data_IF_033272200424
#
_entry.id   IF_033272200424
#
_cell.length_a   1.000
_cell.length_b   1.000
_cell.length_c   1.000
_cell.angle_alpha   90.00
_cell.angle_beta   90.00
_cell.angle_gamma   90.00
#
_symmetry.space_group_name_H-M   'P 1'
#
loop_
_entity.id
_entity.type
_entity.pdbx_description
1 polymer ?
#
# COMPACT_ATOMS: atom_id res chain seq x y z
N UNK A 1 -12.00 43.13 -56.87
CA UNK A 1 -12.11 42.07 -57.67
C UNK A 1 -12.60 40.82 -57.26
N UNK A 2 -13.35 40.22 -56.97
CA UNK A 2 -14.40 39.35 -57.82
C UNK A 2 -13.72 38.12 -57.88
N UNK A 3 -14.49 37.20 -57.38
CA UNK A 3 -15.62 36.54 -57.80
C UNK A 3 -16.27 35.76 -56.77
N UNK A 4 -17.46 35.82 -56.67
CA UNK A 4 -18.64 35.19 -55.69
C UNK A 4 -19.39 34.03 -55.84
N UNK A 5 -19.53 33.00 -55.50
CA UNK A 5 -20.62 32.25 -55.80
C UNK A 5 -21.09 31.11 -54.80
N UNK A 6 -22.15 31.00 -53.53
CA UNK A 6 -23.14 30.66 -53.50
C UNK A 6 -23.50 29.01 -53.73
N UNK A 7 -24.24 28.41 -53.31
CA UNK A 7 -25.04 28.52 -52.36
C UNK A 7 -25.37 26.98 -51.85
N UNK A 8 -25.64 26.57 -50.27
CA UNK A 8 -26.39 26.13 -49.42
C UNK A 8 -27.31 24.87 -49.59
N UNK A 9 -28.25 24.76 -48.58
CA UNK A 9 -28.02 23.28 -47.67
C UNK A 9 -29.05 22.18 -48.01
N UNK A 10 -29.38 21.38 -47.19
CA UNK A 10 -29.92 20.35 -46.80
C UNK A 10 -30.30 19.14 -45.85
N UNK A 11 -30.72 18.63 -44.98
CA UNK A 11 -30.96 17.21 -44.44
C UNK A 11 -29.89 16.20 -43.85
N UNK A 12 -30.11 16.00 -42.69
CA UNK A 12 -31.26 15.72 -42.10
C UNK A 12 -31.76 14.26 -41.51
N UNK A 13 -31.35 13.79 -40.29
CA UNK A 13 -31.19 12.50 -39.51
C UNK A 13 -30.92 11.24 -40.43
N UNK A 14 -30.72 10.07 -39.72
CA UNK A 14 -31.25 9.53 -38.40
C UNK A 14 -30.20 9.21 -37.42
N UNK A 15 -30.21 9.31 -35.88
CA UNK A 15 -29.80 8.17 -34.88
C UNK A 15 -30.93 7.09 -35.36
N UNK A 16 -30.71 5.78 -35.42
CA UNK A 16 -31.05 4.98 -33.99
C UNK A 16 -29.27 4.45 -32.83
N UNK A 17 -29.56 4.38 -31.39
CA UNK A 17 -30.44 3.41 -31.20
C UNK A 17 -30.14 3.30 -29.97
N UNK A 18 -31.27 3.59 -29.13
CA UNK A 18 -31.15 3.23 -27.65
C UNK A 18 -31.59 2.00 -27.03
N UNK A 19 -30.56 1.49 -26.45
CA UNK A 19 -31.38 0.00 -25.55
C UNK A 19 -31.05 -0.10 -24.55
N UNK A 20 -32.19 -0.27 -23.31
CA UNK A 20 -32.43 -0.28 -22.14
C UNK A 20 -31.62 -1.18 -21.37
N UNK A 21 -31.35 -0.85 -19.78
CA UNK A 21 -30.56 -1.66 -18.83
C UNK A 21 -31.16 -2.65 -18.94
N UNK A 22 -30.41 -3.82 -18.61
CA UNK A 22 -30.36 -5.25 -18.10
C UNK A 22 -29.57 -5.23 -16.99
N UNK A 23 -29.79 -5.16 -15.67
CA UNK A 23 -29.12 -5.53 -14.29
C UNK A 23 -28.23 -6.71 -14.42
N UNK A 24 -27.58 -7.10 -14.87
CA UNK A 24 -26.42 -8.41 -14.15
C UNK A 24 -26.34 -8.82 -13.04
N UNK A 25 -27.02 -10.14 -12.25
CA UNK A 25 -27.06 -10.35 -10.78
C UNK A 25 -25.91 -10.35 -9.98
N UNK A 26 -25.57 -9.94 -9.09
CA UNK A 26 -24.26 -10.37 -8.42
C UNK A 26 -23.54 -11.37 -8.03
N UNK A 27 -22.72 -11.20 -8.23
CA UNK A 27 -21.39 -12.47 -8.11
C UNK A 27 -20.83 -12.28 -6.65
N UNK A 28 -21.97 -12.91 -5.46
CA UNK A 28 -21.73 -12.60 -4.19
C UNK A 28 -20.24 -13.28 -3.95
N UNK A 29 -19.19 -13.17 -2.66
CA UNK A 29 -18.07 -13.85 -2.88
C UNK A 29 -18.01 -15.60 -2.30
N UNK A 30 -17.24 -16.13 -3.05
CA UNK A 30 -16.98 -17.41 -2.41
C UNK A 30 -16.41 -17.80 -1.07
N UNK A 31 -17.38 -18.13 -0.14
CA UNK A 31 -16.64 -19.15 0.21
C UNK A 31 -15.68 -19.88 0.77
N UNK A 32 -14.74 -20.13 1.01
CA UNK A 32 -13.53 -21.21 0.62
C UNK A 32 -14.05 -22.59 2.11
N UNK A 33 -14.41 -23.95 0.79
CA UNK A 33 -14.55 -24.93 1.28
C UNK A 33 -13.56 -25.28 2.49
N UNK A 34 -14.42 -26.28 3.66
CA UNK A 34 -14.23 -26.76 5.00
C UNK A 34 -12.89 -28.00 4.86
N UNK A 35 -12.25 -27.49 5.48
CA UNK A 35 -10.61 -28.81 5.69
C UNK A 35 -12.01 -30.08 6.09
N UNK A 36 -11.49 -30.81 5.27
CA UNK A 36 -11.92 -32.72 5.63
C UNK A 36 -10.44 -33.28 7.13
N UNK A 37 -11.12 -33.38 8.22
CA UNK A 37 -11.11 -34.11 9.18
C UNK A 37 -10.56 -35.72 8.38
N UNK A 38 -9.11 -35.92 8.68
CA UNK A 38 -8.41 -37.04 8.96
C UNK A 38 -8.56 -37.50 10.26
N UNK A 39 -10.29 -38.97 10.10
CA UNK A 39 -9.83 -39.40 11.51
C UNK A 39 -8.88 -40.73 11.87
N UNK A 40 -8.18 -40.70 12.64
CA UNK A 40 -7.34 -41.92 13.21
C UNK A 40 -8.31 -42.83 14.38
N UNK A 41 -8.42 -44.03 13.33
CA UNK A 41 -9.08 -45.10 14.22
C UNK A 41 -8.11 -46.00 15.37
N UNK A 42 -8.14 -46.34 16.44
CA UNK A 42 -7.72 -46.78 17.72
C UNK A 42 -7.23 -48.19 17.01
N UNK A 43 -6.24 -49.01 17.24
CA UNK A 43 -5.99 -50.49 17.68
C UNK A 43 -5.94 -51.02 18.82
N UNK A 44 -6.26 -51.74 19.21
CA UNK A 44 -6.56 -52.39 20.50
C UNK A 44 -5.63 -53.44 20.91
N UNK A 45 -4.68 -53.49 22.20
CA UNK A 45 -3.76 -54.31 22.63
C UNK A 45 -4.54 -55.90 22.34
N UNK A 46 -3.35 -56.42 22.62
CA UNK A 46 -2.67 -57.68 23.73
C UNK A 46 -1.65 -58.27 24.16
N UNK A 47 -1.93 -58.50 25.51
CA UNK A 47 -1.36 -59.62 26.25
C UNK A 47 0.20 -59.33 26.44
N UNK A 48 0.72 -59.82 27.88
CA UNK A 48 0.46 -60.60 29.19
C UNK A 48 1.41 -60.84 29.78
N UNK A 49 0.90 -60.45 31.42
CA UNK A 49 1.51 -61.19 32.38
C UNK A 49 3.24 -61.07 33.07
N UNK A 50 3.51 -61.71 34.10
CA UNK A 50 3.39 -60.38 35.26
C UNK A 50 4.78 -61.03 36.70
N UNK A 51 4.73 -60.30 37.52
CA UNK A 51 5.16 -60.71 39.20
C UNK A 51 6.26 -59.56 39.71
N UNK A 52 5.32 -59.33 40.29
CA UNK A 52 5.85 -58.74 42.39
C UNK A 52 7.29 -58.28 42.35
N UNK A 53 7.71 -57.22 43.49
CA UNK A 53 7.19 -57.18 45.00
C UNK A 53 7.63 -56.16 45.49
N UNK A 54 6.83 -55.33 46.43
CA UNK A 54 7.64 -55.10 47.87
C UNK A 54 7.46 -53.38 47.99
N UNK A 55 6.81 -53.44 49.21
CA UNK A 55 6.49 -52.08 49.66
C UNK A 55 7.76 -51.07 50.17
N UNK A 56 6.98 -49.97 50.44
CA UNK A 56 7.88 -48.60 51.24
C UNK A 56 7.14 -47.90 51.37
N UNK A 57 6.06 -47.43 52.38
CA UNK A 57 5.66 -45.94 52.67
C UNK A 57 6.51 -44.78 53.16
N UNK A 58 6.46 -43.65 52.78
CA UNK A 58 6.23 -42.68 53.30
C UNK A 58 5.15 -41.66 53.36
N UNK A 59 4.74 -41.38 54.44
CA UNK A 59 3.59 -40.21 54.61
C UNK A 59 4.56 -39.12 54.78
N UNK A 60 4.57 -37.66 54.07
CA UNK A 60 4.21 -36.22 54.87
C UNK A 60 3.83 -35.56 53.89
N UNK A 61 2.73 -34.69 54.52
CA UNK A 61 2.88 -33.22 54.06
C UNK A 61 1.62 -32.77 52.84
N UNK A 62 0.43 -32.90 53.21
CA UNK A 62 -0.20 -31.89 52.62
C UNK A 62 -0.36 -30.44 52.99
N UNK A 63 0.48 -29.82 51.70
CA UNK A 63 0.11 -28.29 52.36
C UNK A 63 -0.94 -27.85 51.21
N UNK A 64 -2.03 -27.46 51.82
CA UNK A 64 -2.51 -26.62 51.05
C UNK A 64 -2.48 -25.13 50.96
N UNK A 65 -1.99 -25.05 49.76
CA UNK A 65 -2.08 -23.35 49.39
C UNK A 65 -3.79 -23.12 48.62
N UNK A 66 -4.27 -22.36 49.15
CA UNK A 66 -5.08 -21.90 48.28
C UNK A 66 -4.95 -20.59 47.81
N UNK A 67 -4.48 -21.03 46.43
CA UNK A 67 -4.49 -19.84 45.53
C UNK A 67 -5.57 -19.19 45.36
N UNK A 68 -5.69 -17.79 45.78
CA UNK A 68 -6.77 -17.09 45.31
C UNK A 68 -6.87 -16.96 43.76
N UNK A 69 -8.09 -16.98 43.10
CA UNK A 69 -7.74 -16.21 41.43
C UNK A 69 -7.47 -15.33 41.39
N UNK A 70 -6.78 -14.77 40.81
CA UNK A 70 -6.27 -13.05 40.83
C UNK A 70 -7.31 -12.91 39.86
N UNK A 71 -8.24 -12.62 39.80
CA UNK A 71 -9.27 -11.64 39.40
C UNK A 71 -8.08 -10.57 38.67
N UNK A 72 -7.74 -10.51 37.64
CA UNK A 72 -7.07 -9.39 36.84
C UNK A 72 -8.66 -8.36 36.44
N UNK A 73 -8.36 -7.63 37.11
CA UNK A 73 -9.23 -6.03 36.88
C UNK A 73 -8.76 -5.97 35.11
N UNK A 74 -10.14 -6.31 34.19
CA UNK A 74 -9.90 -6.33 33.64
C UNK A 74 -10.22 -4.30 33.61
N UNK A 75 -8.75 -3.64 33.33
CA UNK A 75 -8.61 -2.27 32.72
C UNK A 75 -9.99 -2.20 32.21
N UNK A 76 -10.86 -1.56 32.31
CA UNK A 76 -11.76 -0.53 31.26
C UNK A 76 -11.04 -0.10 30.01
N UNK A 77 -10.63 -0.56 29.01
CA UNK A 77 -9.55 0.04 28.22
C UNK A 77 -10.40 1.30 27.99
N UNK A 78 -10.16 2.43 28.56
CA UNK A 78 -10.65 4.12 28.67
C UNK A 78 -10.50 4.60 27.47
N UNK A 79 -11.27 4.96 26.55
CA UNK A 79 -11.07 6.40 25.37
C UNK A 79 -9.48 6.17 25.08
N UNK A 80 -9.02 6.20 24.37
CA UNK A 80 -7.12 6.17 24.01
C UNK A 80 -7.62 7.86 23.57
N UNK A 81 -7.09 8.51 24.33
CA UNK A 81 -7.12 10.23 24.05
C UNK A 81 -5.90 10.23 22.88
N UNK A 82 -6.32 10.94 21.84
CA UNK A 82 -5.13 11.44 20.94
C UNK A 82 -5.08 13.20 20.84
N UNK A 83 -4.25 12.92 20.93
CA UNK A 83 -3.87 14.82 20.86
C UNK A 83 -2.83 15.19 20.11
N UNK A 84 -2.86 16.59 20.04
CA UNK A 84 -1.74 17.05 19.06
C UNK A 84 -1.07 18.48 19.93
N UNK A 85 0.04 18.45 20.28
CA UNK A 85 0.93 19.20 20.93
C UNK A 85 2.53 19.86 19.99
N UNK A 86 2.16 21.12 19.59
CA UNK A 86 3.44 21.54 18.55
C UNK A 86 3.00 20.66 17.03
N UNK A 87 4.73 20.05 16.96
CA UNK A 87 4.74 18.95 16.14
C UNK A 87 4.48 17.80 16.78
N UNK A 88 3.97 17.57 17.56
CA UNK A 88 3.74 16.03 18.12
C UNK A 88 2.41 15.28 18.14
N UNK A 89 2.16 14.52 17.79
CA UNK A 89 0.91 13.49 18.05
C UNK A 89 1.24 12.98 19.33
N UNK A 90 0.34 12.99 20.16
CA UNK A 90 0.40 12.37 21.81
C UNK A 90 -1.07 11.22 21.58
N UNK A 91 -0.46 9.88 21.78
CA UNK A 91 -1.38 9.04 22.65
C UNK A 91 -1.09 8.84 23.79
N UNK A 92 -2.37 8.83 24.69
CA UNK A 92 -2.12 9.13 26.08
C UNK A 92 -1.33 9.87 26.77
N UNK A 93 -1.42 10.65 25.87
CA UNK A 93 -0.36 12.17 26.43
C UNK A 93 1.33 11.59 26.48
N UNK A 94 1.72 10.69 25.31
CA UNK A 94 2.95 10.21 25.40
C UNK A 94 3.33 10.91 24.15
N UNK A 95 4.40 10.59 23.40
CA UNK A 95 5.00 10.90 22.00
C UNK A 95 4.39 9.31 21.26
N UNK A 96 3.96 9.79 20.05
CA UNK A 96 3.03 8.56 18.82
C UNK A 96 3.86 9.01 18.24
N UNK A 97 4.61 8.34 17.31
CA UNK A 97 5.17 8.41 15.80
C UNK A 97 4.48 7.20 14.82
N UNK A 98 3.65 7.72 14.41
CA UNK A 98 2.83 6.75 13.90
C UNK A 98 3.56 6.43 12.11
N UNK A 99 4.49 5.28 12.51
CA UNK A 99 5.14 4.58 11.66
C UNK A 99 4.32 3.31 11.38
N UNK A 100 4.13 3.16 10.10
CA UNK A 100 3.28 2.07 9.47
C UNK A 100 3.06 1.74 7.49
N UNK A 101 2.01 1.88 7.26
CA UNK A 101 1.86 1.55 5.84
C UNK A 101 0.62 1.72 5.61
N UNK A 102 0.05 1.47 3.96
CA UNK A 102 -0.99 1.46 3.56
C UNK A 102 -1.84 0.49 2.60
N UNK A 103 -2.70 -0.23 3.36
CA UNK A 103 -3.52 -1.28 3.22
C UNK A 103 -4.33 -1.71 4.13
N UNK A 104 -4.83 -2.85 3.75
CA UNK A 104 -5.90 -3.20 4.23
C UNK A 104 -5.94 -4.84 5.18
N UNK A 105 -4.32 -5.85 4.56
CA UNK A 105 -4.25 -7.20 5.05
C UNK A 105 -2.95 -7.33 5.94
N UNK A 106 -2.99 -8.40 6.48
CA UNK A 106 -1.70 -8.47 6.84
C UNK A 106 -1.22 -7.93 7.92
N UNK A 107 -2.46 -7.82 9.21
CA UNK A 107 -2.12 -6.68 10.42
C UNK A 107 -1.15 -7.18 11.29
N UNK A 108 -1.16 -8.91 11.60
CA UNK A 108 -0.08 -9.19 12.18
C UNK A 108 1.11 -9.48 11.61
N UNK A 109 1.50 -9.56 10.54
CA UNK A 109 2.71 -9.29 10.25
C UNK A 109 3.21 -7.73 10.37
N UNK A 110 2.41 -6.65 9.34
CA UNK A 110 2.44 -5.71 10.29
C UNK A 110 3.02 -5.20 11.69
N UNK A 111 1.58 -5.09 12.16
CA UNK A 111 2.55 -5.36 13.84
C UNK A 111 4.00 -5.90 14.01
N UNK A 112 3.76 -6.89 13.77
CA UNK A 112 5.50 -7.96 13.98
C UNK A 112 6.79 -6.69 13.05
N UNK A 113 6.41 -6.35 11.70
CA UNK A 113 7.36 -4.86 12.01
C UNK A 113 8.21 -3.96 12.29
N UNK A 114 7.02 -3.53 13.96
CA UNK A 114 7.25 -2.60 14.63
C UNK A 114 6.41 -1.55 14.20
N UNK A 115 5.62 -2.15 13.36
CA UNK A 115 4.89 -1.21 12.56
C UNK A 115 3.63 -0.62 13.93
N UNK A 116 2.98 0.67 14.29
CA UNK A 116 1.74 0.65 15.32
C UNK A 116 0.84 1.54 14.63
N UNK A 117 0.65 1.49 12.91
CA UNK A 117 -0.46 2.14 12.40
C UNK A 117 -0.77 1.41 11.03
N UNK A 118 -1.76 1.34 10.33
CA UNK A 118 -2.64 1.16 9.41
C UNK A 118 -3.26 2.35 8.57
N UNK A 119 -3.10 2.62 7.52
CA UNK A 119 -4.00 3.52 6.91
C UNK A 119 -4.72 3.05 5.96
N UNK A 120 -6.06 4.34 5.66
CA UNK A 120 -6.81 3.66 4.82
C UNK A 120 -7.34 4.97 3.60
N UNK A 121 -8.25 4.22 2.57
CA UNK A 121 -8.72 5.76 1.84
C UNK A 121 -9.87 6.17 1.76
N UNK A 122 -10.84 5.71 1.86
CA UNK A 122 -12.41 5.36 1.51
C UNK A 122 -12.80 4.55 2.05
N UNK A 123 -12.26 3.26 2.48
CA UNK A 123 -12.94 1.90 2.10
C UNK A 123 -14.50 1.98 3.94
N UNK A 124 -15.18 1.37 4.20
CA UNK A 124 -15.93 1.18 4.87
C UNK A 124 -14.93 0.36 6.34
N UNK A 125 -14.53 1.34 7.60
CA UNK A 125 -13.62 1.27 8.05
C UNK A 125 -14.04 -0.09 9.30
N UNK A 126 -15.49 0.10 9.99
CA UNK A 126 -15.41 -1.27 10.75
C UNK A 126 -14.54 -2.58 10.81
N UNK A 127 -14.65 -2.89 9.44
CA UNK A 127 -13.66 -4.44 9.78
C UNK A 127 -12.20 -4.41 10.09
N UNK A 128 -11.89 -3.07 8.93
CA UNK A 128 -10.33 -2.62 9.31
C UNK A 128 -9.75 -2.45 10.51
N UNK A 129 -10.84 -1.70 11.51
CA UNK A 129 -10.80 -0.94 12.76
C UNK A 129 -10.83 -2.25 13.52
N UNK A 130 -11.80 -3.02 13.71
CA UNK A 130 -11.75 -4.01 14.18
C UNK A 130 -10.91 -5.39 14.66
N UNK A 131 -10.04 -5.27 12.66
CA UNK A 131 -9.01 -5.98 12.72
C UNK A 131 -7.44 -5.82 13.50
N UNK A 132 -7.62 -4.23 13.01
CA UNK A 132 -6.29 -3.27 13.61
C UNK A 132 -6.41 -3.15 15.02
N UNK A 133 -7.69 -3.53 15.82
CA UNK A 133 -8.23 -3.57 17.12
C UNK A 133 -7.28 -4.54 17.95
N UNK A 134 -7.30 -6.20 17.25
CA UNK A 134 -6.93 -7.74 17.65
C UNK A 134 -5.40 -7.25 17.45
N UNK A 135 -4.63 -6.64 16.49
CA UNK A 135 -3.47 -6.62 15.71
C UNK A 135 -2.94 -5.85 16.74
N UNK A 136 -3.28 -4.91 17.68
CA UNK A 136 -2.76 -3.88 18.13
C UNK A 136 -2.24 -2.50 17.67
N UNK A 137 -2.73 -2.57 16.22
CA UNK A 137 -2.50 -1.09 15.52
C UNK A 137 -3.15 -0.20 15.75
N UNK A 138 -3.19 1.12 15.59
CA UNK A 138 -4.03 2.22 15.11
C UNK A 138 -4.12 2.39 13.84
N UNK A 139 -5.25 3.26 13.46
CA UNK A 139 -5.97 2.80 11.86
C UNK A 139 -6.32 4.68 12.09
N UNK A 140 -5.57 5.05 11.20
CA UNK A 140 -5.83 6.43 10.00
C UNK A 140 -7.14 6.25 9.25
N UNK A 141 -8.39 6.74 9.96
CA UNK A 141 -9.23 6.64 8.81
C UNK A 141 -9.68 7.52 7.77
N UNK A 142 -9.31 7.20 6.55
CA UNK A 142 -9.20 7.69 5.29
C UNK A 142 -10.97 7.79 4.83
N UNK A 143 -11.15 8.78 4.64
CA UNK A 143 -12.30 9.52 4.09
C UNK A 143 -12.13 10.15 2.89
N UNK A 144 -12.39 9.31 1.42
CA UNK A 144 -12.34 9.73 0.21
C UNK A 144 -12.83 11.03 -0.09
N UNK A 145 -12.55 12.01 -0.74
CA UNK A 145 -12.98 12.98 -1.01
C UNK A 145 -12.66 13.26 -2.75
N UNK A 146 -13.90 13.40 -3.69
CA UNK A 146 -13.94 13.32 -4.55
C UNK A 146 -13.13 14.36 -5.42
N UNK A 147 -12.64 13.72 -6.78
CA UNK A 147 -11.30 14.63 -7.42
C UNK A 147 -12.14 15.34 -8.29
N UNK A 148 -11.81 17.01 -8.65
CA UNK A 148 -12.37 17.27 -9.44
C UNK A 148 -11.68 16.86 -11.07
N UNK A 149 -10.25 16.50 -10.84
CA UNK A 149 -10.21 15.83 -12.37
C UNK A 149 -10.38 14.75 -12.75
N UNK A 150 -11.73 14.38 -11.75
CA UNK A 150 -12.81 13.00 -12.49
C UNK A 150 -13.97 13.77 -12.46
N UNK A 151 -14.08 15.10 -12.89
CA UNK A 151 -15.38 15.56 -12.90
C UNK A 151 -16.45 16.21 -11.44
N UNK A 152 -15.61 16.41 -10.26
CA UNK A 152 -15.98 16.77 -9.37
C UNK A 152 -16.52 18.07 -8.93
N UNK A 153 -17.60 18.94 -9.14
CA UNK A 153 -17.43 20.13 -8.66
C UNK A 153 -17.48 20.53 -7.46
N UNK A 154 -16.58 21.40 -6.62
CA UNK A 154 -17.20 22.01 -5.05
C UNK A 154 -17.71 22.98 -5.24
N UNK A 155 -18.12 23.67 -6.63
CA UNK A 155 -19.04 24.68 -6.42
C UNK A 155 -20.58 23.88 -6.32
N UNK A 156 -20.57 23.12 -6.73
CA UNK A 156 -21.84 22.09 -6.51
C UNK A 156 -22.63 21.62 -5.46
N UNK A 157 -23.36 22.80 -4.45
CA UNK A 157 -23.76 22.45 -3.41
C UNK A 157 -24.31 21.28 -2.63
N UNK A 158 -24.93 20.73 -3.66
CA UNK A 158 -25.76 19.57 -3.39
C UNK A 158 -25.17 18.40 -3.53
N UNK A 159 -23.66 18.26 -4.29
CA UNK A 159 -23.01 17.22 -4.37
C UNK A 159 -21.95 17.20 -3.09
N UNK A 160 -21.54 18.31 -2.83
CA UNK A 160 -20.95 18.67 -1.30
C UNK A 160 -21.67 18.15 -0.50
N UNK A 161 -22.61 18.53 -0.20
CA UNK A 161 -23.57 17.97 1.11
C UNK A 161 -23.59 16.76 1.02
N UNK A 162 -24.07 15.90 -0.15
CA UNK A 162 -23.92 14.46 -0.17
C UNK A 162 -23.00 14.00 0.35
N UNK A 163 -22.23 14.08 0.05
CA UNK A 163 -20.30 13.68 0.63
C UNK A 163 -19.91 14.18 2.16
N UNK A 164 -20.18 15.11 2.59
CA UNK A 164 -20.53 15.54 3.60
C UNK A 164 -20.99 14.93 4.40
N UNK A 165 -22.56 14.77 4.24
CA UNK A 165 -23.47 13.69 5.09
C UNK A 165 -22.64 12.27 5.07
N UNK A 166 -22.16 11.32 4.17
CA UNK A 166 -21.43 10.16 3.90
C UNK A 166 -20.52 10.57 5.19
N UNK A 167 -19.24 11.47 4.72
CA UNK A 167 -18.63 11.86 6.06
C UNK A 167 -19.39 11.41 7.67
N UNK A 168 -20.04 12.43 8.04
CA UNK A 168 -20.86 12.57 8.99
C UNK A 168 -21.26 11.26 9.51
N UNK A 169 -21.96 10.38 8.84
CA UNK A 169 -22.63 9.18 8.89
C UNK A 169 -21.07 8.12 9.78
N UNK A 170 -19.91 8.60 8.88
CA UNK A 170 -18.81 7.86 9.28
C UNK A 170 -18.58 7.96 10.31
N UNK A 171 -18.49 9.63 10.57
CA UNK A 171 -17.68 9.79 11.94
C UNK A 171 -18.53 9.47 13.63
N UNK A 172 -19.89 9.84 13.09
CA UNK A 172 -21.05 9.31 14.01
C UNK A 172 -20.67 8.13 14.56
N UNK A 173 -20.59 7.12 13.37
CA UNK A 173 -20.49 5.28 13.87
C UNK A 173 -19.02 5.42 14.69
N UNK A 174 -17.99 5.68 13.82
CA UNK A 174 -16.61 4.69 14.28
C UNK A 174 -15.82 6.22 15.12
N UNK A 175 -16.43 7.27 15.70
CA UNK A 175 -15.72 8.20 16.54
C UNK A 175 -14.90 7.18 17.76
N UNK A 176 -15.73 6.01 18.39
CA UNK A 176 -15.50 5.70 19.33
C UNK A 176 -14.75 4.48 19.47
N UNK A 177 -14.09 4.20 18.28
CA UNK A 177 -13.69 2.95 18.31
C UNK A 177 -12.28 3.56 18.57
N UNK A 178 -11.70 2.37 19.09
CA UNK A 178 -10.32 2.09 20.43
C UNK A 178 -9.49 2.10 19.68
N UNK A 179 -9.34 1.25 18.28
CA UNK A 179 -8.23 1.66 17.30
C UNK A 179 -8.34 2.78 16.52
N UNK A 180 -9.37 3.79 16.41
CA UNK A 180 -9.01 5.16 15.61
C UNK A 180 -8.02 5.74 16.47
N UNK A 181 -7.05 6.82 15.04
CA UNK A 181 -5.62 7.51 15.46
C UNK A 181 -6.44 8.97 15.58
N UNK A 182 -6.61 9.21 13.68
CA UNK A 182 -7.63 10.47 13.42
C UNK A 182 -8.20 9.66 11.90
N UNK A 183 -8.52 11.24 11.63
CA UNK A 183 -9.56 11.07 10.63
C UNK A 183 -8.42 11.32 9.46
N UNK A 184 -8.26 10.96 8.36
CA UNK A 184 -7.83 11.38 7.05
C UNK A 184 -8.52 12.27 6.34
N UNK A 185 -8.72 13.75 5.94
CA UNK A 185 -9.59 14.24 4.91
C UNK A 185 -8.79 14.26 3.13
N UNK A 186 -9.58 13.20 2.58
CA UNK A 186 -9.15 13.06 1.64
C UNK A 186 -7.93 12.67 0.61
N UNK A 187 -7.26 12.25 0.04
CA UNK A 187 -5.93 12.32 -0.87
C UNK A 187 -5.70 13.04 -1.87
N UNK A 188 -4.88 13.73 -1.98
CA UNK A 188 -4.32 14.20 -2.97
C UNK A 188 -5.05 14.63 -3.96
N UNK A 189 -6.63 15.53 -3.59
CA UNK A 189 -7.65 16.26 -4.05
C UNK A 189 -6.88 17.18 -5.30
N UNK A 190 -5.71 17.54 -5.09
CA UNK A 190 -5.49 18.86 -6.16
C UNK A 190 -4.25 18.25 -7.04
N UNK A 191 -4.32 16.96 -7.10
CA UNK A 191 -3.42 16.11 -7.96
C UNK A 191 -4.05 16.49 -9.45
N UNK A 192 -3.17 16.98 -10.22
CA UNK A 192 -2.96 17.12 -11.67
C UNK A 192 -4.43 18.67 -11.96
N UNK A 193 -4.42 19.85 -10.90
CA UNK A 193 -4.82 20.64 -11.04
C UNK A 193 -3.75 21.75 -11.14
N UNK A 194 -3.99 22.81 -11.76
CA UNK A 194 -3.48 24.29 -11.88
C UNK A 194 -3.42 24.57 -10.24
N UNK A 195 -2.87 25.70 -9.71
CA UNK A 195 -3.14 25.98 -8.71
C UNK A 195 -4.60 26.87 -8.43
N UNK A 196 -5.15 27.53 -9.18
CA UNK A 196 -6.15 28.07 -9.31
C UNK A 196 -7.35 27.20 -9.34
N UNK A 197 -7.19 26.29 -10.21
CA UNK A 197 -8.38 24.97 -10.12
C UNK A 197 -8.70 24.19 -8.60
N UNK A 198 -6.97 24.25 -8.32
CA UNK A 198 -7.01 23.72 -6.59
C UNK A 198 -7.11 24.69 -5.86
N UNK A 199 -7.71 25.98 -5.83
CA UNK A 199 -8.42 26.93 -4.67
C UNK A 199 -9.69 26.48 -3.99
N UNK A 200 -10.18 25.56 -5.27
CA UNK A 200 -11.77 25.37 -4.51
C UNK A 200 -11.71 24.30 -3.63
N UNK A 201 -10.76 23.39 -3.54
CA UNK A 201 -10.29 22.18 -3.31
C UNK A 201 -9.79 22.39 -1.25
N UNK A 202 -9.24 23.52 -1.45
CA UNK A 202 -8.86 23.39 0.32
C UNK A 202 -10.24 24.15 1.08
N UNK A 203 -10.94 24.84 0.38
CA UNK A 203 -12.36 25.05 1.91
C UNK A 203 -13.10 24.00 2.06
N UNK A 204 -13.14 23.10 0.71
CA UNK A 204 -13.96 21.90 0.62
C UNK A 204 -13.06 20.66 1.77
N UNK A 205 -11.76 21.16 2.18
CA UNK A 205 -11.56 20.07 2.78
C UNK A 205 -11.87 20.72 4.26
N UNK A 206 -11.71 22.08 4.85
CA UNK A 206 -11.78 22.65 5.62
C UNK A 206 -13.59 22.26 6.15
N UNK A 207 -14.13 22.47 5.19
CA UNK A 207 -15.74 21.98 5.45
C UNK A 207 -15.53 20.64 6.13
N UNK A 208 -15.31 19.81 5.87
CA UNK A 208 -15.28 18.31 5.64
C UNK A 208 -14.41 18.13 7.28
N UNK A 209 -13.39 18.83 7.24
CA UNK A 209 -12.61 18.88 8.81
C UNK A 209 -13.09 19.68 9.74
N UNK A 210 -13.37 20.70 9.61
CA UNK A 210 -14.77 21.13 10.59
C UNK A 210 -15.84 20.45 11.02
N UNK A 211 -16.63 19.82 10.21
CA UNK A 211 -17.74 18.27 10.74
C UNK A 211 -16.73 17.53 11.41
N UNK A 212 -15.97 17.24 11.03
CA UNK A 212 -14.99 15.98 12.06
C UNK A 212 -14.89 17.03 13.32
N UNK A 213 -14.51 17.64 13.63
CA UNK A 213 -13.74 18.57 14.81
C UNK A 213 -15.32 18.98 15.46
N UNK A 214 -16.32 19.01 14.95
CA UNK A 214 -17.77 19.21 15.87
C UNK A 214 -18.41 17.79 16.25
N UNK A 215 -18.16 16.75 15.21
CA UNK A 215 -18.78 15.30 15.32
C UNK A 215 -17.78 14.66 16.67
N UNK A 216 -16.08 14.66 16.21
CA UNK A 216 -15.70 14.17 17.03
C UNK A 216 -14.02 14.98 17.81
N UNK A 217 -14.60 15.40 18.71
CA UNK A 217 -13.48 16.61 19.39
C UNK A 217 -11.87 15.56 20.26
N UNK A 218 -12.43 14.14 20.23
CA UNK A 218 -11.19 13.38 21.25
C UNK A 218 -10.07 12.72 19.74
N UNK A 219 -10.46 13.38 18.85
CA UNK A 219 -9.59 12.95 17.08
C UNK A 219 -8.91 14.24 16.41
N UNK A 220 -7.41 13.99 16.01
CA UNK A 220 -7.26 14.78 15.28
C UNK A 220 -7.76 14.57 13.64
N UNK A 221 -7.55 15.56 13.26
CA UNK A 221 -7.88 15.51 11.47
C UNK A 221 -6.49 15.80 11.12
N UNK A 222 -6.49 14.75 9.72
CA UNK A 222 -5.33 15.02 8.85
C UNK A 222 -5.89 15.44 7.12
N UNK A 223 -4.90 16.07 6.30
CA UNK A 223 -5.33 16.17 4.92
C UNK A 223 -3.71 15.53 4.53
N UNK A 224 -4.16 15.18 3.32
CA UNK A 224 -3.14 14.41 2.00
C UNK A 224 -2.82 15.17 1.44
N UNK A 225 -1.69 15.76 0.67
CA UNK A 225 -1.36 16.31 -0.43
C UNK A 225 -0.17 15.58 -1.14
N UNK A 226 0.15 16.08 -2.32
CA UNK A 226 0.82 15.11 -3.09
C UNK A 226 2.25 16.05 -3.33
N UNK A 227 2.92 15.13 -2.38
CA UNK A 227 4.70 16.37 -2.24
C UNK A 227 4.11 17.95 -2.12
N UNK A 228 4.83 18.35 -1.94
CA UNK A 228 5.00 20.00 -1.03
C UNK A 228 5.52 20.67 -2.33
N UNK A 229 5.60 20.50 -3.42
CA UNK A 229 5.99 21.03 -4.74
C UNK A 229 4.80 22.29 -4.92
N UNK A 230 5.02 23.85 -5.01
CA UNK A 230 4.99 24.58 -5.12
C UNK A 230 4.24 25.33 -3.75
N UNK A 231 3.20 26.09 -3.61
CA UNK A 231 2.73 26.48 -2.02
C UNK A 231 1.74 25.67 -1.38
N UNK A 232 1.66 24.48 -1.86
CA UNK A 232 0.70 23.68 -1.89
C UNK A 232 -0.37 23.91 -0.05
N UNK A 233 1.26 23.45 0.63
CA UNK A 233 1.27 23.14 1.74
C UNK A 233 0.90 25.14 2.66
N UNK A 234 1.22 26.08 2.08
CA UNK A 234 0.72 27.57 2.82
C UNK A 234 -0.31 27.46 2.09
N UNK A 235 -1.04 27.22 1.13
CA UNK A 235 -2.71 27.33 0.61
C UNK A 235 -3.21 26.57 2.04
N UNK A 236 -2.91 25.11 1.94
CA UNK A 236 -3.90 24.19 2.72
C UNK A 236 -3.48 24.69 4.43
N UNK A 237 -2.51 25.14 4.90
CA UNK A 237 -2.52 25.90 6.21
C UNK A 237 -3.41 26.91 6.56
N UNK A 238 -3.65 28.27 5.02
CA UNK A 238 -4.29 28.98 5.17
C UNK A 238 -5.78 28.66 5.10
N UNK A 239 -6.33 28.21 4.63
CA UNK A 239 -7.56 27.84 3.77
C UNK A 239 -8.36 26.52 4.43
N UNK A 240 -7.77 25.86 5.45
CA UNK A 240 -8.20 24.85 6.07
C UNK A 240 -7.36 24.72 7.24
N UNK A 241 -7.99 25.54 7.90
CA UNK A 241 -7.23 25.36 9.67
C UNK A 241 -7.86 24.95 10.46
N UNK A 242 -8.91 23.55 10.65
CA UNK A 242 -9.01 22.53 11.39
C UNK A 242 -8.51 21.26 10.93
N UNK A 243 -7.87 21.35 9.90
CA UNK A 243 -6.83 20.49 9.91
C UNK A 243 -5.53 20.42 10.87
N UNK A 244 -5.24 19.46 11.69
CA UNK A 244 -4.25 19.60 12.80
C UNK A 244 -2.81 19.17 12.04
N UNK A 245 -3.14 17.86 11.37
CA UNK A 245 -1.57 16.74 10.96
C UNK A 245 -1.91 16.97 9.53
N UNK A 246 -0.41 17.06 9.12
CA UNK A 246 0.18 17.21 7.37
C UNK A 246 0.25 15.46 6.78
N UNK A 247 -0.61 15.33 5.70
CA UNK A 247 -0.32 13.99 5.15
C UNK A 247 0.55 14.49 3.76
N UNK A 248 1.54 13.74 3.87
CA UNK A 248 1.90 13.95 2.64
C UNK A 248 2.41 12.45 1.76
N UNK A 249 2.39 12.66 0.55
CA UNK A 249 2.38 11.38 -0.20
C UNK A 249 3.63 12.28 -0.93
N UNK A 250 4.71 11.02 -0.97
CA UNK A 250 6.00 11.77 -1.58
C UNK A 250 6.95 9.97 -1.69
N UNK A 251 7.71 10.42 -3.15
CA UNK A 251 8.13 9.30 -3.50
C UNK A 251 9.60 9.41 -4.07
N UNK A 252 10.95 8.84 -4.05
CA UNK A 252 12.28 9.01 -4.21
C UNK A 252 12.91 10.06 -3.53
N UNK A 253 14.14 10.48 -4.20
CA UNK A 253 15.08 11.71 -3.47
C UNK A 253 14.31 12.65 -2.73
N UNK A 254 12.88 13.28 -3.21
CA UNK A 254 12.27 14.12 -2.61
C UNK A 254 11.63 14.11 -1.27
N UNK A 255 11.31 12.86 -0.76
CA UNK A 255 11.84 12.87 0.63
C UNK A 255 12.87 12.57 1.69
N UNK A 256 14.04 13.14 1.28
CA UNK A 256 14.98 13.76 1.65
C UNK A 256 14.62 15.35 2.12
N UNK A 257 14.43 15.79 1.45
CA UNK A 257 13.62 17.27 1.57
C UNK A 257 12.37 17.81 1.93
N UNK A 258 11.24 16.47 2.06
CA UNK A 258 9.47 16.71 2.29
C UNK A 258 9.67 17.89 3.36
N UNK A 259 10.33 17.21 4.34
CA UNK A 259 9.98 18.06 5.61
C UNK A 259 10.32 19.30 5.77
N UNK A 260 11.49 20.06 5.33
CA UNK A 260 11.68 21.27 5.63
C UNK A 260 11.17 22.28 4.79
N UNK A 261 10.86 21.33 3.60
CA UNK A 261 10.40 21.84 2.23
C UNK A 261 8.48 22.57 2.99
N UNK A 262 7.66 21.28 3.44
CA UNK A 262 6.81 21.73 4.55
C UNK A 262 6.72 22.52 5.46
N UNK A 263 7.93 22.77 5.86
CA UNK A 263 8.09 23.91 7.41
C UNK A 263 8.21 25.20 6.68
N UNK A 264 9.00 25.19 5.43
CA UNK A 264 9.27 26.53 4.83
C UNK A 264 8.03 27.22 4.31
N UNK A 265 7.12 26.43 3.87
CA UNK A 265 5.89 26.87 3.61
C UNK A 265 4.82 27.03 4.83
N UNK A 266 5.64 26.98 5.69
CA UNK A 266 4.90 27.51 7.08
C UNK A 266 3.82 26.24 8.18
N UNK A 267 3.83 25.51 7.69
CA UNK A 267 3.36 24.23 8.69
C UNK A 267 3.67 23.96 9.73
N UNK A 268 3.27 24.25 10.87
CA UNK A 268 3.80 23.82 12.30
C UNK A 268 3.29 23.12 13.10
N UNK A 269 2.58 22.16 12.52
CA UNK A 269 1.70 20.70 13.17
C UNK A 269 2.46 19.47 12.84
N UNK A 270 1.95 18.54 13.73
CA UNK A 270 2.54 17.53 12.96
C UNK A 270 2.72 17.40 11.85
N UNK A 271 3.67 15.91 10.76
CA UNK A 271 3.98 15.33 9.59
C UNK A 271 4.07 14.24 9.95
N UNK A 272 3.04 13.12 8.92
CA UNK A 272 2.96 12.27 8.38
C UNK A 272 3.46 11.92 7.36
N UNK A 273 4.09 11.09 6.46
CA UNK A 273 4.63 10.78 5.55
C UNK A 273 3.85 9.58 5.07
N UNK A 274 2.16 10.18 4.42
CA UNK A 274 1.05 9.06 4.66
C UNK A 274 1.37 7.72 3.08
N UNK A 275 2.47 8.19 2.23
CA UNK A 275 2.72 7.39 1.09
C UNK A 275 4.43 7.07 0.86
N UNK A 276 5.24 6.34 0.90
CA UNK A 276 6.02 6.75 0.52
C UNK A 276 6.87 5.38 -0.51
N UNK A 277 7.68 5.43 -1.36
CA UNK A 277 8.21 4.15 -1.94
C UNK A 277 9.73 4.84 -2.47
N UNK A 278 10.48 3.84 -2.97
CA UNK A 278 11.44 3.91 -3.61
C UNK A 278 11.71 4.89 -4.63
N UNK A 279 11.10 5.12 -5.59
CA UNK A 279 10.73 5.95 -6.63
C UNK A 279 9.14 6.01 -7.54
N UNK A 280 8.82 7.43 -7.87
CA UNK A 280 7.84 7.58 -8.53
C UNK A 280 7.90 7.31 -9.85
N UNK A 281 7.00 6.69 -11.00
CA UNK A 281 6.95 6.37 -11.72
C UNK A 281 7.33 7.47 -13.21
N UNK A 282 6.92 8.63 -12.69
CA UNK A 282 7.28 10.05 -13.74
C UNK A 282 8.17 10.05 -13.45
N UNK A 283 9.42 10.06 -12.12
CA UNK A 283 10.66 10.62 -11.74
C UNK A 283 11.93 9.50 -12.21
N UNK A 284 11.10 8.53 -12.88
CA UNK A 284 11.70 7.41 -13.92
C UNK A 284 13.05 7.65 -15.10
N UNK A 285 14.23 7.18 -15.17
CA UNK A 285 14.25 7.06 -16.56
C UNK A 285 13.29 6.13 -17.38
N UNK A 286 13.44 6.76 -19.15
CA UNK A 286 12.74 6.11 -19.75
C UNK A 286 13.20 5.46 -21.14
N UNK A 287 12.55 4.71 -21.32
CA UNK A 287 13.04 3.94 -22.58
C UNK A 287 13.03 4.94 -24.06
N UNK A 288 13.32 4.75 -25.19
CA UNK A 288 12.89 5.98 -26.18
C UNK A 288 11.87 5.68 -26.61
N UNK A 289 10.94 4.62 -26.38
CA UNK A 289 9.64 4.85 -26.25
C UNK A 289 8.89 4.82 -25.52
N UNK A 290 9.44 5.34 -23.91
CA UNK A 290 8.48 6.12 -23.08
C UNK A 290 8.13 5.51 -22.11
N UNK A 291 8.38 3.98 -21.92
CA UNK A 291 8.56 2.92 -20.63
C UNK A 291 9.88 3.14 -19.56
N UNK A 292 8.79 3.83 -18.43
CA UNK A 292 9.64 3.98 -17.05
C UNK A 292 10.87 2.98 -16.48
N UNK A 293 11.32 2.92 -16.03
CA UNK A 293 12.92 2.26 -15.94
C UNK A 293 12.58 1.72 -14.41
N UNK A 294 12.37 0.51 -14.29
CA UNK A 294 11.39 -0.04 -12.71
C UNK A 294 13.05 -0.03 -12.03
N UNK A 295 13.49 0.44 -10.66
CA UNK A 295 14.42 -0.39 -10.15
C UNK A 295 13.96 -2.10 -9.50
N UNK A 296 15.15 -2.51 -9.63
CA UNK A 296 14.91 -3.89 -8.52
C UNK A 296 14.68 -3.85 -7.35
N UNK A 297 13.92 -4.74 -6.53
CA UNK A 297 13.65 -4.84 -5.42
C UNK A 297 15.03 -4.70 -4.28
N UNK A 298 15.99 -5.19 -5.09
CA UNK A 298 16.95 -4.53 -4.21
C UNK A 298 17.40 -3.46 -3.77
N UNK A 299 17.24 -2.10 -5.57
CA UNK A 299 17.66 -0.76 -5.30
C UNK A 299 16.58 -0.11 -4.70
N UNK A 300 15.34 -0.86 -4.23
CA UNK A 300 14.03 -0.29 -3.78
C UNK A 300 14.45 -0.37 -2.37
N UNK A 301 14.88 -1.43 -1.91
CA UNK A 301 15.48 -1.70 -0.59
C UNK A 301 16.63 -0.85 0.33
N UNK A 302 17.48 -0.55 -1.01
CA UNK A 302 18.52 0.50 -0.36
C UNK A 302 17.92 1.96 -0.25
N UNK A 303 17.25 2.09 -1.53
CA UNK A 303 16.48 3.41 -1.49
C UNK A 303 15.50 3.86 0.07
N UNK A 304 14.89 3.26 0.26
CA UNK A 304 14.15 2.97 1.53
C UNK A 304 14.75 2.97 2.71
N UNK A 305 16.05 2.44 2.55
CA UNK A 305 16.95 2.43 3.84
C UNK A 305 17.05 3.40 4.19
N UNK A 306 17.52 4.53 2.85
CA UNK A 306 17.86 5.91 3.33
C UNK A 306 16.63 6.67 3.67
N UNK A 307 15.58 6.56 3.15
CA UNK A 307 14.86 7.67 3.63
C UNK A 307 13.96 7.39 4.82
N UNK A 308 13.75 5.95 5.34
CA UNK A 308 13.08 6.10 6.36
C UNK A 308 14.48 6.08 7.70
N UNK A 309 15.80 6.32 7.33
CA UNK A 309 16.61 6.87 8.12
C UNK A 309 16.34 8.36 8.59
N UNK A 310 16.29 9.06 6.80
CA UNK A 310 15.91 10.54 7.22
C UNK A 310 15.02 10.88 7.38
N UNK A 311 13.59 10.17 7.06
CA UNK A 311 12.82 10.65 7.95
C UNK A 311 12.68 10.37 9.50
N UNK A 312 13.15 9.43 9.77
CA UNK A 312 13.42 9.02 11.48
C UNK A 312 14.44 10.21 12.03
N UNK A 313 14.99 10.68 11.42
CA UNK A 313 15.89 11.99 12.16
C UNK A 313 15.00 13.11 12.66
N UNK A 314 14.06 13.26 11.39
CA UNK A 314 13.34 14.26 11.92
C UNK A 314 12.00 14.15 12.38
N UNK A 315 12.07 12.71 12.99
CA UNK A 315 11.01 12.46 13.77
C UNK A 315 9.37 12.56 13.61
N UNK A 316 9.40 12.37 11.90
CA UNK A 316 7.86 12.25 11.39
C UNK A 316 7.47 10.68 11.73
N UNK A 317 6.25 10.30 11.35
CA UNK A 317 5.95 8.91 10.97
C UNK A 317 5.82 8.70 9.60
N UNK A 318 6.17 7.62 9.23
CA UNK A 318 7.03 6.99 7.90
C UNK A 318 5.70 5.67 7.48
N UNK A 319 5.05 6.14 6.30
CA UNK A 319 3.99 4.90 5.92
C UNK A 319 4.90 4.39 4.38
N UNK A 320 5.73 3.27 4.42
CA UNK A 320 5.78 2.83 3.01
C UNK A 320 4.23 2.32 2.13
N UNK A 321 4.43 2.59 0.85
CA UNK A 321 3.53 1.91 -0.06
C UNK A 321 4.22 1.00 -1.12
N UNK A 322 3.01 -0.05 -1.15
CA UNK A 322 1.87 -0.89 -0.68
C UNK A 322 1.83 -1.57 0.03
N UNK A 323 1.20 -1.71 1.29
CA UNK A 323 1.40 -2.83 2.38
C UNK A 323 0.52 -3.82 1.11
N UNK A 324 0.70 -4.49 0.66
CA UNK A 324 0.11 -5.71 -0.25
C UNK A 324 0.73 -5.86 -1.69
N UNK A 325 -0.30 -5.91 -2.57
CA UNK A 325 0.17 -6.03 -4.05
C UNK A 325 -0.82 -5.36 -4.94
N UNK A 326 -0.47 -4.47 -5.39
CA UNK A 326 -1.66 -4.00 -6.48
C UNK A 326 -0.78 -3.61 -8.02
N UNK A 327 -1.34 -3.55 -9.17
CA UNK A 327 -1.03 -3.37 -10.32
C UNK A 327 -1.24 -1.65 -10.63
N UNK A 328 -0.06 -1.05 -10.80
CA UNK A 328 0.40 0.20 -10.61
C UNK A 328 1.60 0.68 -11.50
N UNK A 329 1.30 0.92 -12.69
CA UNK A 329 2.39 1.03 -13.77
C UNK A 329 2.90 -0.50 -14.05
N UNK A 330 3.49 -1.43 -13.22
CA UNK A 330 4.07 -2.76 -13.01
C UNK A 330 3.44 -3.55 -11.45
N UNK A 331 3.16 -4.72 -11.61
CA UNK A 331 2.88 -5.30 -11.00
C UNK A 331 3.66 -5.30 -9.28
N UNK A 332 4.60 -4.54 -9.73
CA UNK A 332 5.89 -4.80 -8.59
C UNK A 332 5.88 -3.37 -8.24
N UNK A 333 5.94 -2.39 -9.10
CA UNK A 333 6.29 -0.97 -9.01
C UNK A 333 6.07 -0.70 -7.65
N UNK A 334 4.96 -0.70 -6.77
CA UNK A 334 5.03 0.00 -5.37
C UNK A 334 4.36 -1.20 -4.30
N UNK A 335 4.31 -2.06 -4.75
CA UNK A 335 3.85 -3.85 -4.39
C UNK A 335 5.10 -3.78 -3.18
N UNK A 336 4.90 -4.12 -1.49
CA UNK A 336 5.85 -4.76 -0.85
C UNK A 336 5.92 -6.16 -0.76
N UNK A 337 4.55 -6.82 -1.34
CA UNK A 337 4.32 -8.24 -1.38
C UNK A 337 4.16 -8.26 -2.73
N UNK A 338 4.66 -9.91 -3.35
CA UNK A 338 4.05 -10.54 -4.76
C UNK A 338 2.69 -10.75 -4.19
N UNK A 339 2.13 -11.37 -5.23
CA UNK A 339 0.27 -11.85 -5.68
C UNK A 339 0.79 -13.62 -4.56
N UNK A 340 1.46 -13.96 -4.71
CA UNK A 340 1.70 -15.24 -3.97
C UNK A 340 2.15 -15.00 -2.30
N UNK A 341 2.32 -14.10 -2.16
CA UNK A 341 2.61 -13.26 -0.68
C UNK A 341 3.76 -13.18 -0.28
N UNK A 342 4.28 -13.48 -0.86
CA UNK A 342 6.32 -13.37 -0.15
C UNK A 342 6.67 -11.98 -0.11
N UNK A 343 7.32 -11.38 0.73
CA UNK A 343 7.66 -10.12 0.80
C UNK A 343 9.23 -9.74 0.27
N UNK A 344 9.03 -8.71 -0.06
CA UNK A 344 10.62 -8.24 -0.51
C UNK A 344 11.48 -7.68 0.33
N UNK A 345 12.81 -7.45 0.37
CA UNK A 345 13.90 -6.69 1.07
C UNK A 345 13.50 -5.54 1.45
N UNK A 346 12.35 -4.81 0.89
CA UNK A 346 12.01 -3.47 1.81
C UNK A 346 11.12 -3.76 2.90
N UNK A 347 10.44 -4.88 3.07
CA UNK A 347 9.51 -4.93 4.17
C UNK A 347 10.65 -5.63 5.50
N UNK A 348 11.60 -5.84 5.43
CA UNK A 348 12.91 -6.35 6.26
C UNK A 348 13.56 -5.04 6.33
N UNK A 349 13.74 -3.76 5.34
CA UNK A 349 14.53 -2.87 5.88
C UNK A 349 13.02 -2.37 6.86
N UNK A 350 11.57 -2.22 7.09
CA UNK A 350 10.79 -1.39 7.54
C UNK A 350 10.98 -2.19 9.32
N UNK A 351 11.21 -3.40 8.87
CA UNK A 351 10.91 -3.83 9.72
C UNK A 351 12.24 -3.61 11.08
N UNK A 352 13.10 -3.50 10.59
CA UNK A 352 14.17 -2.95 11.31
C UNK A 352 14.40 -1.71 11.86
N UNK A 353 14.30 -0.49 10.48
CA UNK A 353 13.95 0.50 11.14
C UNK A 353 12.80 1.15 12.30
N UNK A 354 11.27 0.34 12.12
CA UNK A 354 10.86 0.09 12.92
C UNK A 354 11.16 -0.37 14.26
N UNK A 355 11.93 -0.97 14.29
CA UNK A 355 12.97 -2.03 15.76
C UNK A 355 11.52 -3.25 15.70
N UNK A 356 10.69 -4.03 14.72
CA UNK A 356 10.49 -5.21 14.88
C UNK A 356 11.19 -6.17 13.86
N UNK A 357 10.41 -7.29 13.94
CA UNK A 357 11.37 -8.19 12.93
C UNK A 357 10.01 -9.11 11.79
N UNK A 358 10.77 -9.64 10.92
CA UNK A 358 9.96 -10.83 10.33
C UNK A 358 9.91 -12.05 11.06
N UNK A 359 8.80 -13.28 10.69
CA UNK A 359 8.25 -14.46 11.33
C UNK A 359 9.59 -14.90 11.53
N UNK A 360 10.08 -15.06 10.35
CA UNK A 360 11.66 -15.79 10.55
C UNK A 360 12.76 -14.63 10.56
N UNK A 361 13.61 -14.02 11.81
CA UNK A 361 13.91 -13.50 11.40
C UNK A 361 15.50 -13.46 11.10
N UNK A 362 16.04 -14.68 10.70
CA UNK A 362 17.33 -15.18 10.26
C UNK A 362 17.23 -14.97 8.91
N UNK A 363 15.93 -15.04 8.31
CA UNK A 363 15.94 -15.38 6.92
C UNK A 363 16.16 -13.45 5.88
N UNK A 364 16.54 -13.59 4.67
CA UNK A 364 16.97 -12.54 4.23
C UNK A 364 16.47 -12.56 3.10
N UNK A 365 15.53 -11.26 2.80
CA UNK A 365 14.96 -11.41 1.45
C UNK A 365 16.86 -12.00 0.26
N UNK A 366 16.19 -12.88 -0.76
CA UNK A 366 17.03 -12.74 -2.03
C UNK A 366 17.64 -11.04 -2.28
N UNK A 367 18.40 -10.83 -3.56
CA UNK A 367 19.06 -9.47 -3.33
C UNK A 367 19.48 -10.28 -5.44
N UNK A 368 18.87 -8.91 -6.24
CA UNK A 368 19.88 -9.24 -7.71
C UNK A 368 20.59 -7.44 -7.61
N UNK A 369 21.58 -8.07 -7.98
CA UNK A 369 23.12 -7.82 -8.20
C UNK A 369 23.30 -7.25 -9.71
N UNK A 370 22.50 -7.88 -10.71
CA UNK A 370 22.35 -7.49 -12.45
C UNK A 370 21.45 -7.89 -12.91
N UNK A 371 20.50 -7.13 -13.60
CA UNK A 371 19.78 -7.66 -14.77
C UNK A 371 19.72 -7.04 -15.34
N UNK A 372 20.20 -7.74 -16.51
CA UNK A 372 20.73 -6.72 -17.65
C UNK A 372 20.03 -7.61 -19.32
N UNK A 373 19.92 -6.90 -20.32
CA UNK A 373 19.62 -7.53 -22.05
C UNK A 373 20.91 -7.74 -22.27
N UNK A 374 21.35 -8.58 -23.16
CA UNK A 374 22.42 -8.72 -24.16
C UNK A 374 22.30 -8.12 -25.23
N UNK A 375 22.15 -7.38 -25.34
CA UNK A 375 21.68 -6.20 -26.61
C UNK A 375 21.39 -5.35 -26.79
N UNK A 376 20.77 -4.82 -27.46
CA UNK A 376 20.10 -3.05 -27.51
C UNK A 376 18.41 -3.91 -27.30
N UNK A 377 18.10 -2.72 -26.66
CA UNK A 377 15.99 -3.29 -25.87
C UNK A 377 15.37 -3.13 -26.99
N UNK A 378 15.70 -3.11 -28.30
CA UNK A 378 14.72 -2.97 -29.39
C UNK A 378 15.17 -4.26 -30.17
N UNK A 379 14.84 -5.18 -30.67
CA UNK A 379 15.17 -6.44 -31.79
C UNK A 379 13.66 -6.63 -32.48
N UNK A 380 14.80 -7.39 -33.79
CA UNK A 380 13.84 -7.81 -34.60
C UNK A 380 12.71 -9.22 -33.85
N UNK A 381 11.72 -9.57 -35.01
CA UNK A 381 10.71 -10.43 -33.83
C UNK A 381 11.40 -11.94 -34.58
N UNK A 382 12.79 -12.33 -35.56
CA UNK A 382 13.21 -13.45 -35.66
C UNK A 382 13.93 -13.62 -34.41
N UNK A 383 14.98 -12.41 -34.37
CA UNK A 383 15.84 -13.08 -33.08
C UNK A 383 15.74 -13.01 -31.37
N UNK A 384 15.07 -11.73 -31.33
CA UNK A 384 14.15 -11.74 -30.17
C UNK A 384 14.82 -10.90 -29.18
N UNK A 385 15.49 -10.87 -27.82
CA UNK A 385 16.21 -10.85 -27.13
C UNK A 385 16.55 -11.37 -25.96
N UNK A 386 17.85 -11.27 -25.33
CA UNK A 386 18.35 -12.29 -24.27
C UNK A 386 18.65 -11.54 -22.91
N UNK A 387 18.17 -12.11 -21.55
CA UNK A 387 19.00 -11.19 -20.38
C UNK A 387 19.27 -12.37 -19.77
N UNK A 388 20.36 -11.58 -18.66
CA UNK A 388 20.90 -12.05 -17.59
C UNK A 388 20.57 -12.16 -16.12
N UNK A 389 20.98 -12.55 -15.31
CA UNK A 389 20.31 -12.38 -14.20
C UNK A 389 21.75 -12.82 -13.31
N UNK A 390 21.95 -11.86 -12.29
CA UNK A 390 23.27 -12.35 -11.18
C UNK A 390 22.63 -12.06 -9.89
N UNK A 391 21.58 -12.89 -9.30
CA UNK A 391 21.48 -12.95 -7.74
C UNK A 391 22.01 -13.72 -7.21
N UNK A 392 22.10 -13.92 -5.58
CA UNK A 392 21.74 -14.01 -4.49
C UNK A 392 21.01 -14.22 -3.61
N UNK A 393 21.02 -15.00 -2.67
CA UNK A 393 20.43 -15.34 -0.86
C UNK A 393 21.44 -14.97 -0.08
N UNK A 394 21.13 -14.00 0.73
CA UNK A 394 22.44 -13.94 1.77
C UNK A 394 22.84 -14.84 2.50
N UNK A 395 21.84 -15.45 3.13
CA UNK A 395 21.97 -16.58 3.92
C UNK A 395 22.18 -18.14 3.22
N UNK A 396 22.07 -18.36 2.02
CA UNK A 396 22.72 -19.50 1.12
C UNK A 396 21.34 -20.20 0.78
N UNK A 397 20.63 -20.04 1.06
CA UNK A 397 19.22 -20.66 0.44
C UNK A 397 19.26 -20.38 -0.37
N UNK A 398 18.55 -21.84 -1.23
CA UNK A 398 18.36 -22.56 -2.91
C UNK A 398 17.29 -21.23 -3.61
N UNK A 399 17.61 -20.79 -4.49
CA UNK A 399 17.03 -20.01 -5.22
C UNK A 399 16.02 -20.32 -5.95
N UNK A 400 15.14 -20.10 -6.59
CA UNK A 400 13.88 -20.16 -7.76
C UNK A 400 13.58 -19.48 -8.24
N UNK A 401 14.05 -19.62 -9.17
CA UNK A 401 14.55 -18.11 -10.72
C UNK A 401 12.87 -18.37 -11.82
N UNK A 402 11.82 -17.53 -11.78
CA UNK A 402 10.87 -17.08 -12.53
C UNK A 402 10.78 -16.23 -13.48
N UNK A 403 10.89 -16.95 -14.74
CA UNK A 403 10.93 -15.45 -15.65
C UNK A 403 9.32 -15.66 -16.40
N UNK A 404 8.88 -14.00 -16.56
CA UNK A 404 7.40 -13.68 -17.67
C UNK A 404 7.87 -12.89 -18.44
N UNK A 405 7.01 -12.70 -19.48
CA UNK A 405 7.11 -11.39 -20.47
C UNK A 405 5.55 -11.44 -20.29
N UNK A 406 5.09 -10.09 -20.08
CA UNK A 406 3.96 -8.99 -20.16
C UNK A 406 4.22 -7.86 -21.41
N UNK A 407 3.04 -7.79 -22.05
CA UNK A 407 2.83 -6.46 -22.33
C UNK A 407 3.01 -5.16 -21.58
N UNK A 408 3.44 -4.06 -22.69
CA UNK A 408 3.96 -2.97 -21.91
C UNK A 408 2.47 -2.24 -22.25
N UNK A 409 1.49 -1.71 -21.25
CA UNK A 409 0.65 -1.00 -21.27
C UNK A 409 1.20 0.36 -21.40
N UNK A 410 0.47 1.44 -22.18
CA UNK A 410 0.80 2.51 -21.79
C UNK A 410 -0.15 3.27 -20.91
N UNK A 411 -1.64 2.63 -20.49
CA UNK A 411 -2.49 3.15 -19.63
C UNK A 411 -1.87 3.36 -18.06
N UNK A 412 -1.88 4.37 -17.50
CA UNK A 412 -1.46 4.76 -16.04
C UNK A 412 -2.45 5.51 -15.44
N UNK A 413 -2.75 4.81 -14.04
CA UNK A 413 -3.76 5.44 -13.34
C UNK A 413 -3.07 6.63 -12.81
N UNK A 414 -3.90 7.57 -11.81
CA UNK A 414 -3.25 8.80 -11.32
C UNK A 414 -3.43 8.89 -9.84
N UNK A 415 -2.31 8.83 -9.16
CA UNK A 415 -3.21 9.38 -7.53
C UNK A 415 -3.87 8.18 -7.09
N UNK A 416 -3.12 6.82 -7.72
CA UNK A 416 -3.44 5.62 -7.54
C UNK A 416 -4.93 4.91 -7.83
N UNK A 417 -5.39 5.43 -8.86
CA UNK A 417 -6.45 4.68 -10.10
C UNK A 417 -5.69 3.44 -10.08
N UNK A 418 -6.85 2.29 -10.10
CA UNK A 418 -7.08 1.06 -10.41
C UNK A 418 -6.34 0.45 -11.99
N UNK A 419 -5.81 -0.05 -12.30
CA UNK A 419 -5.00 -0.06 -13.81
C UNK A 419 -5.02 -1.86 -14.17
N UNK A 420 -5.75 -1.76 -15.35
CA UNK A 420 -5.51 -3.31 -16.49
C UNK A 420 -4.18 -4.07 -15.67
N UNK A 421 -4.13 -5.36 -15.38
CA UNK A 421 -2.99 -5.93 -15.51
C UNK A 421 -2.91 -6.67 -16.98
N UNK A 422 -1.84 -5.97 -17.88
CA UNK A 422 -1.17 -6.69 -19.04
C UNK A 422 -1.07 -7.85 -19.37
N UNK A 423 -1.56 -8.48 -20.62
CA UNK A 423 -1.30 -9.82 -21.12
C UNK A 423 -0.21 -10.40 -20.80
N UNK A 424 -0.05 -11.56 -20.75
CA UNK A 424 1.34 -12.61 -20.63
C UNK A 424 1.59 -13.26 -21.36
N UNK A 425 2.68 -13.39 -21.73
CA UNK A 425 3.39 -14.26 -22.79
C UNK A 425 4.42 -15.40 -22.64
N UNK A 426 3.58 -16.46 -22.04
CA UNK A 426 4.28 -17.78 -21.68
C UNK A 426 6.00 -18.52 -22.59
N UNK A 427 4.77 -18.60 -23.97
CA UNK A 427 5.03 -19.17 -25.35
C UNK A 427 6.59 -18.59 -25.78
N UNK A 428 6.73 -17.16 -25.03
CA UNK A 428 7.64 -16.18 -25.59
C UNK A 428 8.98 -16.56 -24.75
N UNK A 429 8.79 -17.10 -23.95
CA UNK A 429 10.19 -17.24 -22.99
C UNK A 429 11.10 -18.76 -23.02
N UNK A 430 12.30 -19.18 -23.93
CA UNK A 430 13.02 -19.75 -24.18
C UNK A 430 14.31 -20.06 -23.42
N UNK A 431 14.72 -21.02 -23.82
CA UNK A 431 16.00 -21.51 -22.81
C UNK A 431 15.98 -20.73 -21.07
N UNK A 432 15.23 -20.90 -20.16
CA UNK A 432 14.94 -20.32 -19.00
C UNK A 432 16.05 -20.63 -18.11
N UNK A 433 16.74 -19.97 -17.31
CA UNK A 433 17.99 -20.83 -16.25
C UNK A 433 17.76 -19.83 -15.26
N UNK A 434 18.67 -20.10 -13.89
CA UNK A 434 18.50 -19.57 -13.29
C UNK A 434 19.57 -18.09 -13.26
N UNK A 435 20.56 -17.75 -14.48
CA UNK A 435 21.08 -17.08 -14.48
C UNK A 435 21.07 -15.96 -16.10
N UNK A 436 20.20 -16.89 -16.62
CA UNK A 436 19.59 -15.86 -17.81
C UNK A 436 18.01 -16.49 -18.96
N UNK A 437 17.79 -15.69 -19.75
CA UNK A 437 16.63 -16.21 -20.58
C UNK A 437 16.81 -15.98 -21.87
N UNK A 438 16.34 -16.15 -22.66
CA UNK A 438 15.98 -15.91 -24.09
C UNK A 438 14.21 -16.01 -24.61
N UNK A 439 14.00 -14.47 -25.26
CA UNK A 439 12.83 -14.08 -25.82
C UNK A 439 12.48 -13.91 -27.16
N UNK A 440 11.51 -14.60 -27.53
CA UNK A 440 11.29 -14.56 -28.90
C UNK A 440 9.85 -14.89 -29.04
N UNK A 441 9.46 -14.69 -30.76
CA UNK A 441 8.34 -15.50 -31.10
C UNK A 441 6.96 -14.22 -30.85
N UNK A 442 7.23 -13.55 -30.60
CA UNK A 442 6.57 -12.08 -30.14
C UNK A 442 6.35 -11.22 -31.14
N UNK A 443 4.81 -10.74 -31.58
CA UNK A 443 4.74 -9.78 -32.40
C UNK A 443 4.91 -8.75 -32.50
N UNK A 444 5.37 -7.81 -33.11
CA UNK A 444 5.84 -6.22 -33.14
C UNK A 444 4.93 -5.62 -32.27
N UNK A 445 6.10 -4.88 -31.16
CA UNK A 445 5.27 -4.34 -29.96
C UNK A 445 5.94 -4.30 -28.55
N UNK A 446 5.30 -3.83 -27.67
CA UNK A 446 6.32 -3.33 -26.55
C UNK A 446 6.00 -4.28 -25.01
N UNK A 447 6.97 -5.15 -24.53
CA UNK A 447 6.84 -5.96 -23.21
C UNK A 447 7.70 -5.83 -22.56
N UNK A 448 7.48 -6.09 -21.61
CA UNK A 448 8.61 -6.00 -20.22
C UNK A 448 8.71 -7.48 -19.94
N UNK A 449 10.33 -8.05 -19.82
CA UNK A 449 10.96 -9.28 -19.37
C UNK A 449 10.88 -8.80 -17.43
N UNK A 450 10.10 -9.67 -17.09
CA UNK A 450 10.09 -9.96 -15.01
C UNK A 450 10.71 -10.94 -15.25
N UNK A 451 11.39 -10.52 -13.93
CA UNK A 451 12.49 -11.94 -13.26
C UNK A 451 11.68 -11.72 -11.76
N UNK A 452 11.50 -13.15 -11.18
CA UNK A 452 11.05 -13.15 -9.80
C UNK A 452 12.50 -14.30 -8.59
N UNK A 453 12.85 -13.95 -8.11
CA UNK A 453 13.89 -14.95 -7.30
C UNK A 453 13.51 -15.27 -6.27
N UNK A 454 12.49 -16.11 -5.91
CA UNK A 454 12.35 -16.82 -4.19
C UNK A 454 12.82 -17.74 -3.36
N UNK A 455 13.58 -17.52 -2.41
CA UNK A 455 14.14 -18.33 -1.30
C UNK A 455 13.66 -19.64 -0.76
N UNK A 456 12.21 -19.35 -0.95
CA UNK A 456 11.35 -21.16 -0.44
C UNK A 456 11.04 -20.61 1.06
N UNK A 457 11.48 -19.48 1.27
CA UNK A 457 11.05 -19.32 3.09
C UNK A 457 10.61 -18.06 3.08
N UNK A 458 9.82 -17.34 2.28
CA UNK A 458 8.62 -16.50 2.16
C UNK A 458 8.75 -15.18 1.78
N UNK A 459 10.71 -14.83 1.29
CA UNK A 459 10.78 -13.87 0.86
C UNK A 459 11.21 -13.52 -0.63
N UNK A 460 11.36 -12.47 -1.68
CA UNK A 460 11.49 -13.14 -2.94
C UNK A 460 12.14 -11.38 -2.94
N UNK A 461 12.96 -11.58 -3.93
CA UNK A 461 13.40 -10.44 -5.18
C UNK A 461 13.10 -10.43 -6.34
N UNK A 462 12.92 -9.11 -6.87
CA UNK A 462 11.90 -8.99 -8.23
C UNK A 462 12.99 -7.91 -8.98
N UNK A 463 12.91 -8.18 -10.56
CA UNK A 463 13.32 -7.41 -11.51
C UNK A 463 12.71 -7.30 -12.45
N UNK A 464 12.47 -6.12 -13.33
CA UNK A 464 12.41 -6.10 -14.67
C UNK A 464 12.89 -5.63 -16.08
N UNK A 465 13.33 -5.34 -17.23
CA UNK A 465 13.62 -4.89 -18.57
C UNK A 465 12.39 -4.66 -19.42
N UNK A 466 12.10 -3.20 -19.76
CA UNK A 466 11.45 -3.34 -21.01
C UNK A 466 11.71 -3.31 -21.88
N UNK A 467 11.43 -4.13 -23.13
CA UNK A 467 12.05 -4.11 -24.70
C UNK A 467 11.08 -3.43 -25.51
N UNK A 468 11.15 -3.66 -26.91
CA UNK A 468 10.35 -3.28 -28.19
C UNK A 468 10.91 -4.27 -28.99
N UNK A 469 9.73 -5.01 -29.57
CA UNK A 469 9.90 -6.15 -30.59
C UNK A 469 9.57 -6.06 -32.28
N UNK A 470 10.68 -5.51 -32.93
CA UNK A 470 10.33 -4.74 -34.40
C UNK A 470 9.79 -5.73 -35.90
#
# INVERSE_FOLDING_TARGET
>A
MGWNDRLTPHGGLPHPWSTAAQSLPGLGPQEPDALSSFALAPRACSASGPALSRRIARLAGIAVLAALPLLGAVTDAGATGVSVRGTDILLDGKPFVPNGSSGQSRLGLLKGTGANVIRTYGEEPGEILDAAQRAGLKVIVGFWMEHPRRGFDYANRAAVEAQLANLQKMVERYRTHPALLMWGIGNEVETELSPAQAEAVWPAIEQAAKLVKVLDPDHPVMSVVADTGGEKVAALKRAAPSVDVLGINAYGDSLLTIIPRARAQGWTGPIVVTEMGALGQWEAPKTPWGAPIEPTSTEKADRMQRYLTALKAQKVGALPFYWGQKQEVTPTWHSLFLPTGEYTETVQVMAQDFGGAMPDAANRAPRIFSLKLQGPASAEARTGISATLAATDPDGDPLKVEWQVMGETPVRGVGGDAEPVPATFKEAIHDASPTGVKVYGLEPGRYRLFVTVRDGRGAAATGNLPFEIR
#
